data_IF_499823833541
#
_entry.id   IF_499823833541
#
_cell.length_a   1.000
_cell.length_b   1.000
_cell.length_c   1.000
_cell.angle_alpha   90.00
_cell.angle_beta   90.00
_cell.angle_gamma   90.00
#
_symmetry.space_group_name_H-M   'P 1'
#
loop_
_entity.id
_entity.type
_entity.pdbx_description
1 polymer ?
#
# COMPACT_ATOMS: atom_id res chain seq x y z
N UNK A 1 23.32 -0.11 8.57
CA UNK A 1 23.28 0.89 7.77
C UNK A 1 24.43 0.66 6.65
N UNK A 2 25.91 0.84 7.11
CA UNK A 2 26.87 0.55 6.13
C UNK A 2 27.15 -0.44 5.34
N UNK A 3 26.90 -1.64 6.52
CA UNK A 3 26.68 -3.03 6.20
C UNK A 3 25.81 -3.18 5.11
N UNK A 4 24.83 -3.14 5.19
CA UNK A 4 23.30 -2.89 4.30
C UNK A 4 23.42 -2.58 2.76
N UNK A 5 24.16 -1.38 2.85
CA UNK A 5 24.95 -0.86 1.49
C UNK A 5 25.39 -1.31 0.95
N UNK A 6 26.41 -2.39 1.91
CA UNK A 6 27.42 -3.13 1.02
C UNK A 6 26.78 -4.23 0.65
N UNK A 7 26.01 -4.96 0.91
CA UNK A 7 25.36 -6.11 0.04
C UNK A 7 24.44 -5.41 -0.74
N UNK A 8 24.18 -4.61 -0.77
CA UNK A 8 22.95 -3.84 -2.07
C UNK A 8 24.56 -3.60 -3.23
N UNK A 9 25.30 -3.25 -2.85
CA UNK A 9 26.26 -2.73 -3.97
C UNK A 9 27.01 -3.83 -5.10
N UNK A 10 27.35 -3.30 -6.16
CA UNK A 10 27.65 -4.31 -7.07
C UNK A 10 28.90 -5.39 -6.44
N UNK A 11 29.69 -4.52 -5.36
CA UNK A 11 30.62 -5.95 -5.20
C UNK A 11 29.96 -6.92 -3.99
N UNK A 12 28.95 -6.97 -3.73
CA UNK A 12 28.53 -8.16 -3.39
C UNK A 12 27.43 -9.03 -4.35
N UNK A 13 28.07 -9.07 -5.47
CA UNK A 13 27.31 -9.82 -6.78
C UNK A 13 28.18 -11.24 -6.75
N UNK A 14 29.32 -11.36 -6.17
CA UNK A 14 29.76 -12.91 -6.06
C UNK A 14 29.21 -13.57 -5.05
N UNK A 15 28.63 -12.63 -4.06
CA UNK A 15 27.81 -13.58 -3.03
C UNK A 15 26.69 -13.43 -3.00
N UNK A 16 26.15 -13.51 -4.23
CA UNK A 16 24.44 -13.40 -4.18
C UNK A 16 23.62 -14.92 -3.67
N UNK A 17 24.63 -15.76 -4.24
CA UNK A 17 23.50 -16.94 -4.14
C UNK A 17 24.20 -17.71 -2.73
N UNK A 18 24.95 -17.47 -1.63
CA UNK A 18 25.55 -17.51 -0.49
C UNK A 18 24.72 -16.11 0.39
N UNK A 19 23.99 -15.36 -0.15
CA UNK A 19 23.41 -14.51 0.33
C UNK A 19 21.70 -14.87 0.08
N UNK A 20 21.58 -15.20 -0.96
CA UNK A 20 20.02 -16.10 -1.27
C UNK A 20 19.90 -16.98 -0.60
N UNK A 21 20.87 -17.92 -0.27
CA UNK A 21 21.18 -19.58 0.55
C UNK A 21 20.46 -18.88 2.33
N UNK A 22 21.35 -17.97 2.60
CA UNK A 22 20.79 -17.60 4.15
C UNK A 22 19.79 -16.80 4.38
N UNK A 23 19.51 -15.91 3.39
CA UNK A 23 18.10 -15.33 3.15
C UNK A 23 16.81 -16.57 3.82
N UNK A 24 16.99 -17.24 2.79
CA UNK A 24 15.72 -18.77 2.47
C UNK A 24 15.88 -18.93 3.87
N UNK A 25 17.17 -19.26 4.52
CA UNK A 25 17.44 -20.21 6.11
C UNK A 25 16.59 -19.42 6.98
N UNK A 26 17.02 -17.95 7.06
CA UNK A 26 16.60 -17.18 7.68
C UNK A 26 14.56 -17.19 7.70
N UNK A 27 14.39 -17.35 6.32
CA UNK A 27 12.96 -17.16 6.18
C UNK A 27 12.39 -18.79 6.81
N UNK A 28 12.83 -19.52 6.47
CA UNK A 28 12.34 -20.97 6.93
C UNK A 28 12.35 -21.21 8.12
N UNK A 29 13.17 -20.45 9.15
CA UNK A 29 13.36 -20.87 10.68
C UNK A 29 12.48 -19.66 11.18
N UNK A 30 12.38 -18.48 10.85
CA UNK A 30 11.06 -17.27 11.56
C UNK A 30 10.01 -17.61 10.70
N UNK A 31 9.55 -17.99 9.46
CA UNK A 31 8.12 -18.33 8.99
C UNK A 31 7.63 -19.72 8.22
N UNK A 32 8.35 -20.89 8.82
CA UNK A 32 8.48 -21.94 7.98
C UNK A 32 8.28 -22.09 6.41
N UNK A 33 7.36 -22.54 6.19
CA UNK A 33 7.37 -23.20 4.62
C UNK A 33 5.34 -22.31 4.51
N UNK A 34 5.80 -21.47 5.23
CA UNK A 34 3.90 -21.00 4.92
C UNK A 34 4.16 -19.56 3.55
N UNK A 35 3.31 -19.73 3.33
CA UNK A 35 2.90 -18.23 2.25
C UNK A 35 1.25 -17.86 2.55
N UNK A 36 1.47 -16.21 2.75
CA UNK A 36 0.64 -15.54 2.89
C UNK A 36 -0.14 -14.95 1.43
N UNK A 37 -1.30 -15.29 0.69
CA UNK A 37 -1.80 -15.03 -0.28
C UNK A 37 -2.47 -13.41 0.31
N UNK A 38 -2.60 -12.45 -1.09
CA UNK A 38 -3.46 -11.90 -0.52
C UNK A 38 -4.11 -11.36 -2.17
N UNK A 39 -5.09 -10.30 -2.11
CA UNK A 39 -6.04 -10.09 -3.26
C UNK A 39 -5.66 -8.19 -2.91
N UNK A 40 -5.45 -7.64 -4.37
CA UNK A 40 -5.80 -6.21 -4.19
C UNK A 40 -7.33 -6.13 -4.96
N UNK A 41 -8.14 -5.32 -4.52
CA UNK A 41 -9.62 -4.56 -4.83
C UNK A 41 -9.24 -3.14 -4.98
N UNK A 42 -9.25 -2.79 -6.25
CA UNK A 42 -9.66 -1.18 -6.12
C UNK A 42 -10.95 -0.96 -5.97
N UNK A 43 -11.24 -0.33 -4.95
CA UNK A 43 -12.80 0.31 -4.75
C UNK A 43 -12.73 1.68 -5.52
N UNK A 44 -11.92 2.32 -5.74
CA UNK A 44 -12.01 3.46 -6.35
C UNK A 44 -10.67 3.98 -7.19
N UNK A 45 -11.16 4.59 -8.30
CA UNK A 45 -9.99 5.05 -9.58
C UNK A 45 -9.34 6.68 -9.14
N UNK A 46 -10.58 7.35 -8.36
CA UNK A 46 -10.63 8.74 -8.05
C UNK A 46 -9.18 8.99 -7.75
N UNK A 47 -8.67 10.06 -8.06
CA UNK A 47 -7.32 10.12 -7.83
C UNK A 47 -7.27 11.81 -7.71
N UNK A 48 -6.94 12.88 -7.04
CA UNK A 48 -6.37 14.57 -7.34
C UNK A 48 -4.80 14.62 -7.28
N UNK A 49 -4.20 13.52 -7.78
CA UNK A 49 -2.65 13.94 -7.87
C UNK A 49 -2.21 13.63 -9.25
N UNK A 50 -1.77 14.50 -9.75
CA UNK A 50 -0.91 14.59 -11.35
C UNK A 50 0.41 13.56 -11.63
N UNK A 51 0.57 12.47 -11.16
CA UNK A 51 1.63 11.49 -11.08
C UNK A 51 2.13 10.91 -12.02
N UNK A 52 2.96 11.46 -12.74
CA UNK A 52 3.54 11.55 -14.47
C UNK A 52 2.89 9.81 -15.23
N UNK A 53 3.58 9.08 -14.28
CA UNK A 53 3.37 7.46 -14.37
C UNK A 53 2.27 6.66 -14.03
N UNK A 54 1.19 7.51 -13.25
CA UNK A 54 0.25 7.09 -12.84
C UNK A 54 -1.09 7.11 -13.51
N UNK A 55 -1.27 5.75 -14.29
CA UNK A 55 -2.93 5.70 -15.16
C UNK A 55 -3.97 6.12 -14.13
N UNK A 56 -4.02 6.57 -12.98
CA UNK A 56 -4.86 7.18 -12.07
C UNK A 56 -4.75 8.82 -12.50
N UNK A 57 -3.89 9.40 -12.79
CA UNK A 57 -3.36 11.25 -12.76
C UNK A 57 -4.41 11.72 -12.75
N UNK A 58 -4.96 12.61 -12.12
CA UNK A 58 -6.50 13.61 -12.61
C UNK A 58 -6.58 13.92 -13.91
N UNK A 59 -5.61 14.15 -14.68
CA UNK A 59 -5.70 14.92 -15.98
C UNK A 59 -6.19 13.21 -17.00
N UNK A 60 -5.82 12.18 -16.66
CA UNK A 60 -6.04 10.78 -17.67
C UNK A 60 -7.53 10.87 -17.97
N UNK A 61 -8.43 10.96 -19.25
CA UNK A 61 -9.71 11.32 -19.62
C UNK A 61 -10.27 10.05 -19.51
N UNK A 62 -9.68 8.87 -18.03
CA UNK A 62 -10.83 7.65 -17.78
C UNK A 62 -11.97 8.31 -17.16
N UNK A 63 -12.88 6.72 -17.22
CA UNK A 63 -13.90 6.66 -16.28
C UNK A 63 -13.55 6.90 -14.63
N UNK A 64 -13.84 7.48 -14.01
CA UNK A 64 -13.92 7.61 -12.41
C UNK A 64 -15.39 6.74 -11.90
N UNK A 65 -14.57 5.76 -11.13
CA UNK A 65 -15.33 4.99 -10.38
C UNK A 65 -15.43 4.96 -8.85
N UNK A 66 -16.56 5.27 -8.35
CA UNK A 66 -16.44 4.58 -6.68
C UNK A 66 -17.66 4.22 -6.39
N UNK A 67 -17.06 3.12 -6.08
CA UNK A 67 -17.86 1.24 -5.28
C UNK A 67 -18.24 2.25 -3.98
N UNK A 68 -20.21 1.66 -4.67
CA UNK A 68 -20.88 1.75 -3.42
C UNK A 68 -20.58 0.48 -2.32
N UNK A 69 -21.06 0.70 -1.20
CA UNK A 69 -20.93 -0.68 0.17
C UNK A 69 -21.53 -1.88 -0.70
N UNK A 70 -22.88 -1.92 -1.09
CA UNK A 70 -22.91 -3.05 -2.03
C UNK A 70 -22.29 -3.28 -3.27
N UNK A 71 -21.60 -2.67 -3.79
CA UNK A 71 -20.92 -3.33 -5.01
C UNK A 71 -19.66 -3.86 -4.46
N UNK A 72 -18.96 -3.36 -2.90
CA UNK A 72 -17.86 -3.41 -2.55
C UNK A 72 -18.22 -5.03 -1.85
N UNK A 73 -19.56 -5.43 -1.63
CA UNK A 73 -19.33 -6.32 -0.62
C UNK A 73 -20.17 -7.45 -1.75
N UNK A 74 -20.18 -7.26 -3.02
CA UNK A 74 -20.48 -8.12 -4.07
C UNK A 74 -19.31 -8.55 -4.86
N UNK A 75 -18.20 -7.41 -4.76
CA UNK A 75 -16.40 -7.91 -5.34
C UNK A 75 -16.00 -8.90 -3.85
N UNK A 76 -16.01 -8.93 -2.81
CA UNK A 76 -15.58 -9.29 -1.28
C UNK A 76 -16.42 -11.34 -1.81
N UNK A 77 -17.97 -11.27 -2.03
CA UNK A 77 -18.30 -12.21 -2.18
C UNK A 77 -17.75 -13.18 -3.86
N UNK A 78 -17.52 -12.44 -4.83
CA UNK A 78 -16.83 -13.29 -5.90
C UNK A 78 -15.41 -13.12 -5.72
N UNK A 79 -14.59 -12.94 -4.76
CA UNK A 79 -13.36 -13.59 -4.55
C UNK A 79 -13.13 -14.54 -3.62
N UNK A 80 -14.39 -14.22 -2.68
CA UNK A 80 -14.61 -16.16 -1.49
C UNK A 80 -14.85 -16.92 -2.92
N UNK A 81 -15.67 -16.45 -3.50
CA UNK A 81 -16.11 -17.57 -4.73
C UNK A 81 -14.65 -18.40 -5.86
N UNK A 82 -13.83 -17.06 -5.78
CA UNK A 82 -12.59 -17.79 -6.72
C UNK A 82 -11.61 -18.82 -6.08
N UNK A 83 -11.24 -18.09 -4.62
CA UNK A 83 -9.99 -18.71 -4.33
C UNK A 83 -10.56 -18.33 -2.39
N UNK A 84 -10.18 -19.34 -1.43
CA UNK A 84 -9.93 -19.01 -0.26
C UNK A 84 -9.47 -17.81 0.16
N UNK A 85 -8.89 -16.63 -0.10
CA UNK A 85 -8.31 -15.37 0.04
C UNK A 85 -8.77 -15.56 1.27
N UNK A 86 -7.97 -15.31 2.65
CA UNK A 86 -7.79 -14.96 3.95
C UNK A 86 -7.21 -13.42 3.92
N UNK A 87 -6.35 -12.78 2.97
CA UNK A 87 -6.10 -11.39 3.43
C UNK A 87 -6.37 -10.84 1.92
N UNK A 88 -6.66 -9.27 2.29
CA UNK A 88 -7.36 -8.44 1.16
C UNK A 88 -6.71 -7.09 1.37
N UNK A 89 -6.05 -6.51 -0.26
CA UNK A 89 -5.99 -4.96 0.20
C UNK A 89 -6.40 -4.19 -0.78
N UNK A 90 -6.93 -2.99 0.21
CA UNK A 90 -8.06 -2.34 -0.66
C UNK A 90 -7.33 -1.27 -1.31
N UNK A 91 -7.70 -0.77 -2.47
CA UNK A 91 -6.83 0.14 -3.03
C UNK A 91 -7.53 1.38 -3.84
N UNK A 92 -6.89 2.63 -3.25
CA UNK A 92 -8.00 3.88 -4.02
C UNK A 92 -6.68 4.43 -4.91
N UNK A 93 -7.43 5.27 -5.57
CA UNK A 93 -6.63 6.45 -5.75
C UNK A 93 -6.58 7.71 -4.35
N UNK A 94 -5.86 8.46 -4.30
CA UNK A 94 -5.42 9.67 -3.60
C UNK A 94 -6.56 10.99 -4.00
N UNK A 95 -7.86 10.84 -3.29
CA UNK A 95 -8.44 11.45 -3.54
C UNK A 95 -9.25 12.03 -1.68
N UNK A 96 -8.91 13.20 -1.24
CA UNK A 96 -9.44 13.24 0.14
C UNK A 96 -10.96 13.44 0.15
N UNK A 97 -11.60 13.36 -0.53
CA UNK A 97 -12.93 14.03 -0.31
C UNK A 97 -13.66 12.68 -0.49
N UNK A 98 -13.29 12.04 -1.78
CA UNK A 98 -14.20 10.90 -2.02
C UNK A 98 -13.74 9.48 -1.48
N UNK A 99 -12.43 8.90 -1.17
CA UNK A 99 -11.61 7.76 -0.77
C UNK A 99 -11.46 8.50 0.62
N UNK A 100 -12.03 8.93 1.68
CA UNK A 100 -11.54 9.21 2.86
C UNK A 100 -12.02 8.50 4.04
N UNK A 101 -11.50 8.65 5.21
CA UNK A 101 -11.65 7.70 6.50
C UNK A 101 -13.37 7.04 6.23
N UNK A 102 -14.61 8.08 6.21
CA UNK A 102 -15.80 7.38 6.47
C UNK A 102 -15.88 6.06 5.09
N UNK A 103 -15.66 6.47 4.10
CA UNK A 103 -15.57 5.55 3.13
C UNK A 103 -14.79 4.01 3.51
N UNK A 104 -13.42 4.65 3.89
CA UNK A 104 -12.26 3.74 3.93
C UNK A 104 -13.11 2.60 5.09
N UNK A 105 -13.26 3.07 6.26
CA UNK A 105 -13.97 2.37 7.40
C UNK A 105 -15.30 1.63 7.20
N UNK A 106 -16.22 2.38 6.28
CA UNK A 106 -17.51 1.57 5.96
C UNK A 106 -16.92 -0.08 4.90
N UNK A 107 -15.89 0.10 4.14
CA UNK A 107 -15.28 -0.78 3.61
C UNK A 107 -14.82 -2.07 4.22
N UNK A 108 -14.02 -1.82 5.31
CA UNK A 108 -13.28 -2.53 6.00
C UNK A 108 -14.68 -3.05 7.08
N UNK A 109 -15.28 -2.37 7.20
CA UNK A 109 -16.32 -3.21 8.45
C UNK A 109 -16.97 -3.79 7.62
N UNK A 110 -17.00 -4.02 5.97
CA UNK A 110 -17.66 -4.70 5.46
C UNK A 110 -17.12 -6.28 5.07
N UNK A 111 -15.72 -5.68 4.79
CA UNK A 111 -14.49 -7.21 4.96
C UNK A 111 -14.34 -7.80 6.05
N UNK A 112 -14.53 -7.25 7.03
CA UNK A 112 -14.12 -8.05 8.15
C UNK A 112 -15.43 -9.25 7.83
N UNK A 113 -16.37 -9.30 7.37
CA UNK A 113 -17.22 -10.37 7.46
C UNK A 113 -16.41 -11.79 6.54
N UNK A 114 -15.67 -11.87 5.75
CA UNK A 114 -15.26 -12.05 4.44
C UNK A 114 -13.47 -12.40 4.67
N UNK A 115 -12.79 -11.35 5.33
CA UNK A 115 -11.37 -11.73 5.58
C UNK A 115 -10.78 -11.32 6.96
N UNK A 116 -9.86 -11.96 7.06
CA UNK A 116 -9.28 -12.01 8.56
C UNK A 116 -8.13 -11.07 8.32
N UNK A 117 -7.44 -10.62 7.35
CA UNK A 117 -6.58 -9.66 7.33
C UNK A 117 -6.60 -8.50 6.27
N UNK A 118 -6.86 -7.17 6.96
CA UNK A 118 -7.41 -6.28 5.88
C UNK A 118 -6.40 -5.34 5.44
N UNK A 119 -5.39 -4.85 4.65
CA UNK A 119 -4.95 -3.82 4.34
C UNK A 119 -5.31 -2.83 3.47
N UNK A 120 -4.45 -1.61 3.38
CA UNK A 120 -5.19 -0.59 3.06
C UNK A 120 -3.65 -0.29 2.29
N UNK A 121 -4.13 0.55 0.57
CA UNK A 121 -3.23 1.44 -0.28
C UNK A 121 -4.07 2.35 -0.70
N UNK A 122 -3.61 3.61 0.10
CA UNK A 122 -4.34 4.52 -0.02
C UNK A 122 -3.73 6.24 0.51
N UNK A 123 -4.41 7.26 -0.10
CA UNK A 123 -3.36 8.38 0.50
C UNK A 123 -2.78 8.25 2.08
N UNK A 124 -1.87 8.50 2.51
CA UNK A 124 -0.99 9.25 4.14
C UNK A 124 -2.16 9.55 4.78
N UNK A 125 -2.88 9.21 5.80
CA UNK A 125 -3.75 9.51 6.51
C UNK A 125 -2.72 9.85 7.66
N UNK A 126 -3.59 10.95 8.71
CA UNK A 126 -3.34 11.30 10.02
C UNK A 126 -3.03 10.01 10.88
N UNK A 127 -1.98 9.87 12.23
CA UNK A 127 -2.12 9.14 13.34
C UNK A 127 -3.82 8.58 13.65
N UNK A 128 -4.32 10.05 14.02
CA UNK A 128 -5.70 9.58 14.70
C UNK A 128 -6.43 9.17 13.72
N UNK A 129 -6.33 9.27 12.42
CA UNK A 129 -7.57 8.57 11.17
C UNK A 129 -7.25 7.20 10.85
N UNK A 130 -5.40 6.61 11.04
CA UNK A 130 -4.99 5.45 11.70
C UNK A 130 -5.88 4.78 12.22
N UNK A 131 -5.93 5.49 13.49
CA UNK A 131 -6.25 4.69 15.15
C UNK A 131 -7.80 4.48 15.20
N UNK A 132 -8.39 5.25 14.23
CA UNK A 132 -9.98 5.21 13.81
C UNK A 132 -9.87 3.75 13.04
N UNK A 133 -9.66 4.30 12.19
CA UNK A 133 -9.32 2.25 11.01
C UNK A 133 -8.98 1.01 11.78
N UNK A 134 -8.20 1.38 12.41
CA UNK A 134 -7.54 0.29 13.34
C UNK A 134 -9.05 -0.09 14.04
N UNK A 135 -9.63 0.47 14.56
CA UNK A 135 -10.71 0.31 15.52
C UNK A 135 -12.23 -0.54 14.63
N UNK A 136 -12.07 0.18 13.36
CA UNK A 136 -13.05 -0.92 12.23
C UNK A 136 -12.13 -2.47 11.66
N UNK A 137 -10.92 -2.47 12.23
CA UNK A 137 -10.25 -3.44 11.61
C UNK A 137 -8.88 -3.63 11.18
N UNK A 138 -8.55 -2.31 10.65
CA UNK A 138 -7.92 -2.53 9.89
C UNK A 138 -6.16 -3.04 10.52
N UNK A 139 -5.49 -3.41 9.60
CA UNK A 139 -4.60 -4.47 9.76
C UNK A 139 -2.80 -4.18 9.70
N UNK A 140 -3.07 -3.50 8.28
CA UNK A 140 -2.01 -2.80 7.95
C UNK A 140 -2.20 -1.94 6.85
N UNK A 141 -1.29 -1.40 6.32
CA UNK A 141 -1.13 0.15 5.30
C UNK A 141 0.25 -0.08 4.39
N UNK A 142 0.05 0.07 2.94
CA UNK A 142 1.20 0.19 2.43
C UNK A 142 1.12 1.62 1.61
N UNK A 143 1.77 2.32 1.47
CA UNK A 143 2.40 3.56 1.06
C UNK A 143 3.60 3.46 0.34
N UNK A 144 3.45 3.77 -1.02
CA UNK A 144 4.57 3.47 -1.88
C UNK A 144 5.18 4.91 -1.90
N UNK A 145 6.46 5.36 -1.55
CA UNK A 145 7.22 6.71 -1.81
C UNK A 145 7.39 7.09 -3.54
N UNK A 146 7.66 5.74 -4.09
CA UNK A 146 8.23 5.58 -5.51
C UNK A 146 9.36 5.90 -5.95
N UNK A 147 10.17 6.73 -4.78
CA UNK A 147 11.76 7.46 -5.25
C UNK A 147 11.93 8.38 -4.12
N UNK A 148 12.76 8.07 -3.45
CA UNK A 148 13.15 8.58 -2.48
C UNK A 148 15.07 10.26 -2.56
N UNK A 149 15.48 9.89 -4.13
CA UNK A 149 15.45 10.82 -4.64
C UNK A 149 14.69 12.50 -4.93
N UNK A 150 15.05 13.64 -3.61
CA UNK A 150 14.21 14.05 -3.96
C UNK A 150 13.56 15.14 -5.22
N UNK A 151 14.57 15.51 -6.17
CA UNK A 151 14.46 15.75 -7.24
C UNK A 151 13.85 15.47 -8.37
N UNK A 152 13.78 13.69 -8.17
CA UNK A 152 13.21 13.31 -9.40
C UNK A 152 11.78 13.06 -8.64
N UNK A 153 10.99 12.99 -7.65
CA UNK A 153 10.27 12.72 -6.88
C UNK A 153 9.70 14.37 -7.23
N UNK A 154 10.14 15.69 -7.08
CA UNK A 154 9.51 16.72 -7.27
C UNK A 154 8.72 16.88 -8.89
N UNK A 155 9.38 16.42 -9.65
CA UNK A 155 9.42 16.30 -11.18
C UNK A 155 8.08 15.26 -11.66
N UNK A 156 8.28 14.06 -11.17
CA UNK A 156 6.92 12.98 -11.05
C UNK A 156 6.19 13.11 -10.39
N UNK A 157 5.64 14.17 -9.36
CA UNK A 157 4.43 14.72 -8.80
C UNK A 157 4.88 16.22 -8.70
N UNK A 158 3.80 16.89 -10.07
CA UNK A 158 3.99 18.22 -9.96
C UNK A 158 3.09 18.80 -9.32
N UNK A 159 1.74 17.74 -8.83
CA UNK A 159 0.83 18.72 -8.49
C UNK A 159 0.01 17.56 -7.47
N UNK A 160 -0.79 17.77 -6.49
CA UNK A 160 -2.14 17.15 -5.49
C UNK A 160 -1.38 17.01 -4.68
N UNK A 161 -2.12 16.17 -3.31
CA UNK A 161 -1.87 15.60 -1.93
C UNK A 161 -0.16 15.11 -2.07
N UNK A 162 0.24 13.99 -3.17
CA UNK A 162 1.05 13.64 -3.43
C UNK A 162 2.73 14.27 -3.65
N UNK A 163 2.19 15.41 -4.20
CA UNK A 163 3.47 16.63 -4.25
C UNK A 163 4.19 16.46 -2.77
N UNK A 164 3.29 16.54 -1.72
CA UNK A 164 4.02 16.97 -0.35
C UNK A 164 5.15 15.66 0.07
N UNK A 165 6.45 15.96 -0.41
CA UNK A 165 7.42 14.80 -0.26
C UNK A 165 7.53 14.31 1.34
N UNK A 166 7.54 15.13 2.10
CA UNK A 166 7.86 15.08 3.58
C UNK A 166 6.19 14.14 3.91
N UNK A 167 5.22 14.50 3.91
CA UNK A 167 3.93 14.03 4.44
C UNK A 167 4.37 12.58 3.90
N UNK A 168 4.39 12.33 2.69
CA UNK A 168 4.57 11.33 1.83
C UNK A 168 5.69 10.32 2.65
N UNK A 169 6.85 10.53 2.82
CA UNK A 169 7.37 9.67 3.07
C UNK A 169 7.25 9.53 4.79
N UNK A 170 7.04 10.62 5.87
CA UNK A 170 7.04 10.09 6.93
C UNK A 170 5.40 9.68 7.14
N UNK A 171 4.92 8.66 6.27
CA UNK A 171 3.62 8.05 6.37
C UNK A 171 3.13 6.80 7.22
N UNK A 172 4.56 6.31 6.98
CA UNK A 172 4.79 4.86 8.02
C UNK A 172 5.02 5.20 9.65
N UNK A 173 5.52 6.69 9.37
CA UNK A 173 5.37 7.07 11.08
C UNK A 173 4.24 7.13 11.55
N UNK A 174 3.35 8.06 11.35
CA UNK A 174 2.43 8.55 11.63
C UNK A 174 1.22 7.20 11.57
N UNK A 175 0.98 6.11 10.93
CA UNK A 175 0.47 4.65 10.69
C UNK A 175 0.85 4.15 12.05
N UNK A 176 2.33 3.52 12.18
CA UNK A 176 2.79 3.29 13.40
C UNK A 176 2.31 4.11 14.83
N UNK A 177 1.93 5.46 14.63
CA UNK A 177 1.44 6.01 15.86
C UNK A 177 0.39 5.61 16.00
N UNK A 178 -0.72 5.53 14.88
CA UNK A 178 -1.94 5.40 14.85
C UNK A 178 -1.97 3.78 15.58
N UNK A 179 -0.91 2.89 15.73
CA UNK A 179 -1.45 1.76 15.82
C UNK A 179 -0.93 0.60 15.28
N UNK A 180 -1.08 0.76 13.58
CA UNK A 180 -0.50 -0.27 12.37
C UNK A 180 0.85 -0.27 12.86
N UNK A 181 0.89 -1.99 12.77
CA UNK A 181 2.56 -2.72 13.14
C UNK A 181 2.12 -3.40 12.16
N UNK A 182 1.73 -3.67 10.90
CA UNK A 182 2.29 -3.97 9.72
C UNK A 182 1.97 -3.05 8.34
N UNK A 183 3.68 -2.60 8.15
CA UNK A 183 3.02 -1.16 7.06
C UNK A 183 4.12 -1.95 5.97
N UNK A 184 4.08 -1.81 4.92
CA UNK A 184 4.61 -1.94 3.90
C UNK A 184 4.92 -0.52 3.03
N UNK A 185 6.45 -0.67 2.65
CA UNK A 185 7.25 0.71 1.68
C UNK A 185 7.42 -0.49 0.55
N UNK A 186 7.93 0.86 -0.69
CA UNK A 186 8.15 0.35 -1.68
C UNK A 186 9.00 1.58 -2.86
N UNK A 187 9.63 0.99 -3.62
CA UNK A 187 9.54 2.15 -4.78
C UNK A 187 9.76 1.48 -6.09
N UNK A 188 9.31 2.61 -7.02
CA UNK A 188 9.24 2.39 -8.69
C UNK A 188 10.24 2.02 -9.78
N UNK A 189 11.14 0.95 -10.11
CA UNK A 189 12.43 0.92 -10.42
C UNK A 189 11.94 1.50 -12.32
N UNK A 190 13.00 2.42 -12.38
CA UNK A 190 12.78 3.17 -14.03
C UNK A 190 11.99 4.36 -13.88
N UNK A 191 12.29 5.01 -12.81
CA UNK A 191 11.48 5.94 -12.44
C UNK A 191 12.79 6.92 -13.34
N UNK A 192 14.28 6.96 -13.00
CA UNK A 192 15.09 7.81 -13.43
C UNK A 192 15.93 7.21 -14.64
#
# INVERSE_FOLDING_TARGET
VNDFMALLSPAAEPYLETMARLSRRYTEERFGRTMSMFIPLYITNACSNSCVYCGFHRENPMARTILTPEQIENEYRAIKKLAPFESILLVTGEHPAKAGVPYLAKAIDIAKQYFSNIKIEVMPLKAEEYKELTQHGLNGVICFQETYHKESYEKLHPTGPKHDYAYHTEAMDRAMEGGIDDVGLGVLFGLE
#
